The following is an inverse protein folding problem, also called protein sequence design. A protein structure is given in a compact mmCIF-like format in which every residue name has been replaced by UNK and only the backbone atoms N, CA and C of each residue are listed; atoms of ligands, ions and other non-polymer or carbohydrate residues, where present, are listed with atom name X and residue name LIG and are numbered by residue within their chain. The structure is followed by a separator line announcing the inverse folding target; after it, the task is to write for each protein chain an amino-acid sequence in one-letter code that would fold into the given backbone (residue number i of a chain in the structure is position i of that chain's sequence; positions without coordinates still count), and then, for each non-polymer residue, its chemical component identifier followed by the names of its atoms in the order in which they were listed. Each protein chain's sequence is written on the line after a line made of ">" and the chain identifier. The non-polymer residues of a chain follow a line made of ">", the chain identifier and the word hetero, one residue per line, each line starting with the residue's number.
data_IF_773942101471
#
_entry.id   IF_773942101471
#
_cell.length_a   1.000
_cell.length_b   1.000
_cell.length_c   1.000
_cell.angle_alpha   90.00
_cell.angle_beta   90.00
_cell.angle_gamma   90.00
#
_symmetry.space_group_name_H-M   'P 1'
#
loop_
_entity.id
_entity.type
_entity.pdbx_description
1 polymer ?
#
# COMPACT_ATOMS: atom_id res chain seq x y z
N UNK A 1 -15.76 61.12 -44.12
CA UNK A 1 -17.04 62.16 -44.24
C UNK A 1 -17.66 61.68 -43.32
N UNK A 2 -18.80 62.32 -42.17
CA UNK A 2 -19.28 61.97 -41.46
C UNK A 2 -20.55 61.87 -41.56
N UNK A 3 -21.79 61.02 -40.57
CA UNK A 3 -22.60 61.30 -40.18
C UNK A 3 -23.53 60.04 -38.15
N UNK A 4 -22.95 60.83 -37.70
CA UNK A 4 -23.95 62.03 -37.16
C UNK A 4 -25.54 60.51 -36.43
N UNK A 5 -25.77 60.99 -35.26
CA UNK A 5 -26.67 60.82 -34.61
C UNK A 5 -27.33 59.97 -33.91
N UNK A 6 -27.80 59.99 -32.97
CA UNK A 6 -28.63 59.32 -32.92
C UNK A 6 -28.67 58.72 -30.98
N UNK A 7 -28.99 59.79 -30.21
CA UNK A 7 -29.40 59.49 -28.60
C UNK A 7 -30.70 59.28 -28.38
N UNK A 8 -30.51 58.04 -27.45
CA UNK A 8 -31.88 58.23 -26.33
C UNK A 8 -31.10 57.53 -25.02
N UNK A 9 -31.59 58.78 -24.56
CA UNK A 9 -31.51 58.46 -22.91
C UNK A 9 -32.46 57.55 -22.10
N UNK A 10 -32.37 56.54 -21.94
CA UNK A 10 -33.51 55.82 -21.31
C UNK A 10 -32.67 56.10 -19.96
N UNK A 11 -33.33 56.54 -18.80
CA UNK A 11 -33.29 56.43 -17.44
C UNK A 11 -33.68 55.13 -16.68
N UNK A 12 -33.16 54.22 -16.98
CA UNK A 12 -33.99 52.86 -16.31
C UNK A 12 -32.91 52.97 -14.64
N UNK A 13 -33.40 53.43 -14.06
CA UNK A 13 -32.56 53.03 -12.27
C UNK A 13 -32.46 51.68 -12.11
N UNK A 14 -31.76 51.05 -12.01
CA UNK A 14 -31.72 49.50 -11.53
C UNK A 14 -31.99 49.48 -9.76
N UNK A 15 -32.78 49.26 -9.68
CA UNK A 15 -33.57 48.85 -8.09
C UNK A 15 -32.27 47.94 -7.56
N UNK A 16 -31.42 48.43 -7.38
CA UNK A 16 -30.60 47.57 -6.13
C UNK A 16 -31.41 46.57 -5.35
N UNK A 17 -31.91 45.98 -5.78
CA UNK A 17 -32.45 44.24 -4.61
C UNK A 17 -30.95 43.98 -4.19
N UNK A 18 -30.29 44.72 -3.18
CA UNK A 18 -29.77 44.30 -2.42
C UNK A 18 -30.20 42.79 -1.33
N UNK A 19 -30.68 41.77 -2.01
CA UNK A 19 -30.60 40.26 -1.36
C UNK A 19 -29.02 40.17 -1.21
N UNK A 20 -28.55 40.52 -0.15
CA UNK A 20 -27.46 39.80 0.71
C UNK A 20 -27.85 38.52 1.00
N UNK A 21 -27.86 37.22 0.52
CA UNK A 21 -27.69 36.38 0.76
C UNK A 21 -26.03 36.39 1.41
N UNK A 22 -25.81 36.84 3.00
CA UNK A 22 -24.59 36.11 3.73
C UNK A 22 -24.67 34.64 3.40
N UNK A 23 -24.07 34.52 1.91
CA UNK A 23 -23.48 33.10 2.35
C UNK A 23 -22.55 33.02 3.85
N UNK A 24 -22.66 32.49 4.46
CA UNK A 24 -21.34 31.90 5.44
C UNK A 24 -20.61 31.78 4.80
N UNK A 25 -19.54 32.35 4.71
CA UNK A 25 -18.48 32.21 4.29
C UNK A 25 -17.75 30.83 5.36
N UNK A 26 -17.97 29.68 4.71
CA UNK A 26 -16.96 28.92 5.47
C UNK A 26 -15.87 28.80 5.08
N UNK A 27 -14.97 28.99 6.53
CA UNK A 27 -13.73 28.92 6.45
C UNK A 27 -12.95 28.11 5.82
N UNK A 28 -12.54 28.14 4.39
CA UNK A 28 -11.36 27.95 4.17
C UNK A 28 -10.03 27.68 4.97
N UNK A 29 -9.57 26.29 4.99
CA UNK A 29 -8.52 26.19 5.87
C UNK A 29 -7.41 27.00 4.91
N UNK A 30 -6.80 28.08 5.66
CA UNK A 30 -5.79 28.56 5.00
C UNK A 30 -4.69 28.09 4.98
N UNK A 31 -3.51 28.13 4.68
CA UNK A 31 -1.96 27.32 4.77
C UNK A 31 -1.11 28.41 4.35
N UNK A 32 -0.25 29.26 5.69
CA UNK A 32 0.63 29.99 5.90
C UNK A 32 1.84 30.06 6.29
N UNK A 33 2.69 29.37 5.34
CA UNK A 33 4.11 29.03 5.86
C UNK A 33 4.79 29.68 4.40
N UNK A 34 6.41 29.28 4.95
CA UNK A 34 7.34 29.27 3.37
C UNK A 34 7.52 28.00 3.18
N UNK A 35 7.17 27.46 1.82
CA UNK A 35 7.65 26.40 1.41
C UNK A 35 9.22 26.26 1.03
N UNK A 36 10.11 26.70 1.30
CA UNK A 36 11.71 27.08 1.27
C UNK A 36 12.30 26.89 2.47
N UNK A 37 12.95 26.67 2.56
CA UNK A 37 14.02 26.50 3.38
C UNK A 37 15.41 27.01 2.79
N UNK A 38 16.08 28.31 3.65
CA UNK A 38 17.73 28.13 3.36
C UNK A 38 18.38 27.55 4.50
N UNK A 39 19.39 26.27 3.29
CA UNK A 39 20.48 26.19 4.51
C UNK A 39 21.52 25.89 3.34
N UNK A 40 22.84 26.65 4.70
CA UNK A 40 24.29 26.31 4.27
C UNK A 40 24.27 27.62 2.26
N UNK A 41 23.25 28.24 2.65
CA UNK A 41 23.29 29.40 1.35
C UNK A 41 22.66 28.58 -0.09
N UNK A 42 21.87 27.57 0.36
CA UNK A 42 21.06 26.75 -0.73
C UNK A 42 19.76 26.60 -0.31
N UNK A 43 18.78 27.12 -1.61
CA UNK A 43 17.43 27.21 -1.29
C UNK A 43 16.51 26.08 -0.94
N UNK A 44 15.97 24.95 -0.62
CA UNK A 44 16.08 23.68 -0.70
C UNK A 44 14.42 23.46 -0.13
N UNK A 45 13.74 22.96 -1.24
CA UNK A 45 12.25 22.81 -0.89
C UNK A 45 11.45 21.69 0.95
N UNK A 46 10.75 22.37 1.06
CA UNK A 46 10.72 21.47 3.05
C UNK A 46 9.79 20.23 2.68
N UNK A 47 8.84 20.54 1.21
CA UNK A 47 8.27 19.54 0.58
C UNK A 47 9.57 17.77 0.59
N UNK A 48 10.38 18.36 -0.51
CA UNK A 48 11.83 17.48 -0.45
C UNK A 48 12.18 17.31 0.73
N UNK A 49 12.46 17.87 1.45
CA UNK A 49 12.96 17.19 2.68
C UNK A 49 12.22 16.52 3.37
N UNK A 50 11.08 16.62 3.36
CA UNK A 50 9.46 15.78 4.20
C UNK A 50 9.77 14.69 3.64
N UNK A 51 9.66 14.65 2.41
CA UNK A 51 9.65 13.18 2.00
C UNK A 51 10.89 12.51 1.83
N UNK A 52 11.72 13.41 1.54
CA UNK A 52 13.39 12.25 1.76
C UNK A 52 13.48 11.38 3.50
N UNK A 53 12.43 12.32 4.62
CA UNK A 53 12.62 11.98 6.44
C UNK A 53 11.44 11.05 5.81
N UNK A 54 10.43 10.93 5.31
CA UNK A 54 9.13 10.17 5.20
C UNK A 54 10.37 8.93 4.13
N UNK A 55 10.60 8.98 3.66
CA UNK A 55 11.27 7.87 2.99
C UNK A 55 12.09 7.10 3.72
N UNK A 56 13.09 7.72 4.47
CA UNK A 56 14.68 7.46 5.46
C UNK A 56 14.24 6.89 6.78
N UNK A 57 12.54 7.22 7.32
CA UNK A 57 11.77 6.90 8.32
C UNK A 57 10.94 5.02 8.13
N UNK A 58 11.05 5.06 6.66
CA UNK A 58 10.28 3.90 6.18
C UNK A 58 11.56 3.10 5.99
N UNK A 59 12.63 3.06 5.82
CA UNK A 59 13.39 2.11 5.45
C UNK A 59 14.18 1.52 6.81
N UNK A 60 14.14 2.89 7.97
CA UNK A 60 14.63 2.45 9.15
C UNK A 60 13.66 1.31 9.83
N UNK A 61 12.04 1.83 9.66
CA UNK A 61 10.91 1.23 10.45
C UNK A 61 11.25 -0.10 9.95
N UNK A 62 11.66 -0.43 8.51
CA UNK A 62 11.90 -1.81 7.93
C UNK A 62 13.40 -2.04 8.61
N UNK A 63 14.29 -1.70 8.69
CA UNK A 63 15.07 -2.58 9.34
C UNK A 63 15.35 -2.60 10.71
N UNK A 64 14.56 -2.34 11.62
CA UNK A 64 14.27 -2.32 12.77
C UNK A 64 13.29 -3.62 12.93
N UNK A 65 12.05 -3.87 11.70
CA UNK A 65 11.38 -4.53 11.66
C UNK A 65 11.80 -6.03 11.54
N UNK A 66 12.86 -6.23 10.29
CA UNK A 66 14.23 -6.91 10.07
C UNK A 66 14.58 -7.41 11.29
N UNK A 67 15.58 -6.68 11.90
CA UNK A 67 15.90 -7.06 13.01
C UNK A 67 15.30 -7.78 14.36
N UNK A 68 13.77 -7.36 14.60
CA UNK A 68 13.16 -8.08 15.47
C UNK A 68 12.87 -9.18 14.64
N UNK A 69 12.25 -9.16 13.26
CA UNK A 69 11.81 -10.87 12.91
C UNK A 69 12.97 -12.06 12.88
N UNK A 70 13.84 -11.38 12.77
CA UNK A 70 15.55 -12.46 12.70
C UNK A 70 15.66 -12.87 14.33
N UNK A 71 15.72 -11.89 15.30
CA UNK A 71 15.50 -12.41 16.82
C UNK A 71 14.63 -12.94 17.45
N UNK A 72 13.25 -12.90 16.79
CA UNK A 72 12.01 -13.87 16.83
C UNK A 72 12.79 -15.78 16.68
N UNK A 73 13.17 -15.66 15.16
CA UNK A 73 13.77 -16.75 14.87
C UNK A 73 14.49 -17.27 15.35
N UNK A 74 15.55 -16.41 16.23
CA UNK A 74 16.61 -17.38 16.49
C UNK A 74 16.28 -17.71 17.98
N UNK A 75 15.31 -17.06 18.71
CA UNK A 75 15.05 -17.74 19.71
C UNK A 75 14.06 -19.05 19.96
N UNK A 76 13.72 -19.31 18.40
CA UNK A 76 12.78 -20.59 18.32
C UNK A 76 13.65 -21.74 17.93
N UNK A 77 14.84 -21.31 17.93
CA UNK A 77 15.76 -22.88 17.83
C UNK A 77 15.78 -23.20 16.48
N UNK A 78 17.01 -23.87 16.17
CA UNK A 78 16.84 -24.86 14.65
C UNK A 78 16.06 -25.95 14.32
N UNK A 79 14.72 -25.44 13.87
CA UNK A 79 13.87 -26.42 12.86
C UNK A 79 14.36 -26.60 11.82
N UNK A 80 14.28 -28.04 11.11
CA UNK A 80 15.45 -28.35 10.01
C UNK A 80 14.64 -27.22 8.81
N UNK A 81 13.68 -26.47 8.80
CA UNK A 81 13.04 -25.49 7.81
C UNK A 81 13.98 -24.61 7.99
N UNK A 82 14.13 -24.04 9.32
CA UNK A 82 15.14 -22.02 9.68
C UNK A 82 16.20 -22.76 9.23
N UNK A 83 17.21 -23.33 9.34
CA UNK A 83 18.51 -23.75 8.83
C UNK A 83 18.73 -23.65 7.31
N UNK A 84 17.47 -24.30 6.10
CA UNK A 84 17.51 -24.01 5.13
C UNK A 84 17.12 -22.66 4.61
N UNK A 85 16.47 -21.50 5.05
CA UNK A 85 16.23 -20.54 4.89
C UNK A 85 16.89 -19.58 5.03
N UNK A 86 17.37 -18.76 3.89
CA UNK A 86 18.33 -17.43 4.50
C UNK A 86 17.92 -16.58 5.37
N UNK A 87 19.25 -15.70 6.16
CA UNK A 87 18.63 -14.84 7.47
C UNK A 87 18.44 -13.41 6.61
N UNK A 88 17.80 -12.70 7.63
CA UNK A 88 17.11 -10.96 6.86
C UNK A 88 18.54 -10.85 7.63
N UNK A 89 19.65 -10.16 6.48
CA UNK A 89 20.21 -9.06 6.65
C UNK A 89 20.07 -7.90 6.23
N UNK A 90 20.49 -6.84 7.57
CA UNK A 90 20.42 -5.33 7.37
C UNK A 90 20.77 -4.47 6.18
N UNK A 91 21.63 -5.07 5.39
CA UNK A 91 22.96 -5.00 4.25
C UNK A 91 21.82 -5.42 2.85
N UNK A 92 20.90 -6.39 3.03
CA UNK A 92 20.50 -6.41 1.72
C UNK A 92 19.21 -5.77 1.28
N UNK A 93 18.73 -4.69 2.72
CA UNK A 93 17.35 -3.66 3.04
C UNK A 93 17.99 -2.85 2.18
N UNK A 94 19.27 -2.48 2.14
CA UNK A 94 19.83 -1.24 1.38
C UNK A 94 20.08 -1.24 0.18
N UNK A 95 20.84 -2.56 -0.17
CA UNK A 95 20.54 -2.86 -1.22
C UNK A 95 19.34 -3.09 -2.31
N UNK A 96 18.16 -3.86 -1.39
CA UNK A 96 16.88 -3.65 -2.67
C UNK A 96 16.10 -2.21 -2.74
N UNK A 97 16.27 -1.74 -1.75
CA UNK A 97 15.58 -0.23 -1.25
C UNK A 97 16.64 0.11 -2.64
N UNK A 98 18.17 0.33 -2.75
CA UNK A 98 18.27 1.12 -4.23
C UNK A 98 17.90 0.61 -5.04
N UNK A 99 17.91 -0.75 -5.40
CA UNK A 99 16.90 -1.25 -6.59
C UNK A 99 15.85 -1.32 -6.88
N UNK A 100 15.09 -0.72 -5.97
CA UNK A 100 13.35 0.05 -6.56
C UNK A 100 13.60 1.34 -6.66
N UNK A 101 15.21 1.70 -6.75
CA UNK A 101 14.75 3.38 -7.33
C UNK A 101 14.74 3.49 -8.93
N UNK A 102 16.05 2.81 -9.61
CA UNK A 102 16.05 2.91 -11.03
C UNK A 102 14.32 2.19 -11.88
N UNK A 103 13.88 1.35 -11.35
CA UNK A 103 12.36 0.56 -10.98
C UNK A 103 11.27 2.11 -11.37
N UNK A 104 11.50 2.60 -10.04
CA UNK A 104 10.24 3.42 -9.80
C UNK A 104 10.76 4.90 -10.34
N UNK A 105 11.73 5.13 -11.13
CA UNK A 105 12.37 6.26 -12.09
C UNK A 105 11.58 5.77 -13.42
N UNK A 106 11.69 4.49 -13.53
CA UNK A 106 10.93 4.70 -15.29
C UNK A 106 9.73 4.59 -14.97
N UNK A 107 9.58 3.51 -14.15
CA UNK A 107 7.81 3.15 -13.95
C UNK A 107 7.16 4.15 -14.38
N UNK A 108 7.45 5.56 -13.35
CA UNK A 108 7.10 6.84 -12.69
C UNK A 108 7.01 7.60 -14.02
N UNK A 109 7.89 7.35 -15.29
CA UNK A 109 8.20 8.32 -16.31
C UNK A 109 7.31 7.85 -17.45
N UNK A 110 7.28 6.81 -17.70
CA UNK A 110 6.55 5.81 -18.37
C UNK A 110 5.19 5.91 -18.09
N UNK A 111 4.58 5.93 -16.86
CA UNK A 111 3.08 5.78 -16.56
C UNK A 111 2.70 7.38 -16.50
N UNK A 112 3.54 8.25 -16.61
CA UNK A 112 3.31 9.87 -16.77
C UNK A 112 2.61 9.77 -18.29
N UNK A 113 3.83 9.05 -18.63
CA UNK A 113 3.76 9.49 -20.88
C UNK A 113 2.91 8.90 -20.82
N UNK A 114 1.88 7.41 -20.51
CA UNK A 114 1.12 6.82 -20.83
C UNK A 114 -0.12 7.64 -20.60
N UNK A 115 -0.57 8.08 -19.62
CA UNK A 115 -1.83 9.01 -19.18
C UNK A 115 -1.53 10.49 -19.79
N UNK A 116 -0.54 11.11 -20.24
CA UNK A 116 -0.33 12.09 -21.34
C UNK A 116 0.03 11.77 -22.69
N UNK A 117 -0.30 10.86 -23.53
CA UNK A 117 0.09 10.39 -24.47
C UNK A 117 -0.02 10.89 -25.60
N UNK A 118 -0.66 12.29 -25.81
CA UNK A 118 -1.12 13.38 -26.89
C UNK A 118 0.20 14.11 -26.93
N UNK A 119 0.35 15.16 -25.79
CA UNK A 119 1.73 15.66 -25.35
C UNK A 119 3.20 14.78 -26.24
N UNK A 120 3.49 13.51 -25.13
CA UNK A 120 4.61 12.98 -25.63
C UNK A 120 4.95 12.57 -27.08
N UNK A 121 3.71 12.02 -27.82
CA UNK A 121 3.88 11.86 -29.22
C UNK A 121 4.06 13.31 -29.98
N UNK A 122 3.48 14.75 -29.96
CA UNK A 122 4.38 15.49 -29.83
C UNK A 122 5.69 16.12 -29.52
N UNK A 123 6.06 15.30 -28.57
CA UNK A 123 6.92 15.83 -27.78
C UNK A 123 8.33 14.83 -27.13
N UNK A 124 8.29 13.96 -27.74
CA UNK A 124 9.09 12.75 -27.38
C UNK A 124 10.44 12.82 -26.58
N UNK A 125 11.44 13.84 -27.00
CA UNK A 125 12.27 14.50 -26.04
C UNK A 125 12.14 14.36 -25.23
N UNK A 126 10.82 15.02 -24.86
CA UNK A 126 10.46 15.33 -23.37
C UNK A 126 10.12 14.29 -22.63
N UNK A 127 10.15 13.15 -22.86
CA UNK A 127 9.79 11.92 -22.45
C UNK A 127 11.28 11.43 -21.47
N UNK A 128 12.67 11.84 -22.12
CA UNK A 128 13.98 12.03 -21.61
C UNK A 128 14.26 12.85 -20.65
N UNK A 129 13.58 13.88 -20.49
CA UNK A 129 14.10 14.61 -20.09
C UNK A 129 13.94 14.90 -18.66
N UNK A 130 15.23 14.76 -18.01
CA UNK A 130 14.91 14.87 -16.50
C UNK A 130 13.99 16.54 -15.42
N UNK A 131 14.22 17.46 -16.42
CA UNK A 131 13.81 18.55 -15.72
C UNK A 131 12.77 18.23 -15.42
N UNK A 132 11.81 17.73 -16.25
CA UNK A 132 10.17 17.59 -16.48
C UNK A 132 9.94 16.53 -15.58
N UNK A 133 10.17 17.12 -14.07
CA UNK A 133 9.97 16.64 -12.97
C UNK A 133 8.90 15.51 -13.00
N UNK A 134 7.36 15.35 -13.40
CA UNK A 134 6.50 14.84 -13.26
C UNK A 134 6.55 13.33 -13.26
N UNK A 135 5.92 12.23 -12.49
CA UNK A 135 6.30 11.03 -12.43
C UNK A 135 5.00 10.40 -11.74
N UNK A 136 4.47 9.56 -12.39
CA UNK A 136 3.22 8.74 -11.81
C UNK A 136 3.55 7.78 -10.96
N UNK A 137 3.06 7.93 -9.57
CA UNK A 137 3.60 6.87 -8.09
C UNK A 137 2.99 5.92 -8.72
N UNK A 138 1.70 5.23 -9.14
CA UNK A 138 1.35 3.73 -9.35
C UNK A 138 1.95 3.00 -10.26
N UNK A 139 2.26 3.19 -10.99
CA UNK A 139 3.26 2.94 -12.08
C UNK A 139 4.97 2.61 -11.58
N UNK A 140 5.34 3.84 -10.98
CA UNK A 140 6.49 3.89 -10.10
C UNK A 140 6.74 3.40 -9.11
N UNK A 141 5.79 3.26 -8.38
CA UNK A 141 5.72 1.73 -7.00
C UNK A 141 5.73 0.38 -7.86
N UNK A 142 4.93 0.25 -9.07
CA UNK A 142 5.04 -1.00 -9.99
C UNK A 142 6.31 -1.55 -10.28
N UNK A 143 6.86 -0.57 -10.88
CA UNK A 143 8.08 -0.98 -11.58
C UNK A 143 9.45 -1.07 -10.77
N UNK A 144 9.72 -0.34 -8.96
CA UNK A 144 10.24 -0.27 -8.39
C UNK A 144 10.14 -1.74 -7.16
N UNK A 145 8.95 -1.87 -7.21
CA UNK A 145 8.64 -3.25 -6.32
C UNK A 145 9.59 -4.25 -7.80
N UNK A 146 9.23 -4.15 -8.71
CA UNK A 146 10.05 -5.40 -9.80
C UNK A 146 11.27 -5.33 -9.42
N UNK A 147 11.86 -4.27 -9.61
CA UNK A 147 13.50 -3.89 -9.19
C UNK A 147 13.83 -4.33 -7.65
N UNK A 148 12.84 -3.67 -7.07
CA UNK A 148 13.69 -4.26 -5.47
C UNK A 148 13.32 -5.66 -5.10
N UNK A 149 12.72 -6.29 -6.13
CA UNK A 149 12.54 -7.44 -6.25
C UNK A 149 13.67 -8.56 -6.91
N UNK A 150 13.42 -8.15 -7.94
CA UNK A 150 15.24 -8.27 -8.72
C UNK A 150 16.17 -8.31 -7.94
N UNK A 151 16.64 -7.10 -6.59
CA UNK A 151 17.69 -7.39 -6.53
C UNK A 151 17.64 -8.53 -5.17
N UNK A 152 16.60 -8.35 -4.46
CA UNK A 152 16.05 -9.20 -3.71
C UNK A 152 16.94 -10.99 -4.22
N UNK A 153 16.00 -11.02 -5.46
CA UNK A 153 16.40 -12.13 -6.06
C UNK A 153 18.29 -12.69 -6.14
N UNK A 154 18.28 -11.42 -6.59
CA UNK A 154 19.82 -11.50 -7.00
C UNK A 154 20.59 -11.80 -5.57
N UNK A 155 20.68 -11.47 -4.35
CA UNK A 155 20.97 -11.32 -3.31
C UNK A 155 20.43 -12.77 -2.57
N UNK A 156 19.85 -13.49 -3.03
CA UNK A 156 19.32 -14.64 -2.68
C UNK A 156 18.40 -14.95 -1.33
N UNK A 157 17.90 -13.54 -0.96
CA UNK A 157 17.51 -12.79 -0.12
C UNK A 157 15.69 -13.36 -0.05
N UNK A 158 15.45 -13.48 1.56
CA UNK A 158 14.03 -14.82 2.15
C UNK A 158 12.58 -13.64 1.42
N UNK A 159 12.53 -13.22 0.05
CA UNK A 159 11.57 -12.25 -0.75
C UNK A 159 10.27 -11.99 0.49
N UNK A 160 9.40 -13.75 0.81
CA UNK A 160 8.47 -13.47 1.67
C UNK A 160 8.09 -12.68 2.88
N UNK A 161 9.29 -13.02 3.78
CA UNK A 161 10.02 -12.24 5.11
C UNK A 161 10.20 -10.86 4.64
N UNK A 162 10.62 -10.11 3.64
CA UNK A 162 11.20 -8.65 3.37
C UNK A 162 9.72 -8.23 2.84
N UNK A 163 9.01 -8.85 1.91
CA UNK A 163 7.80 -8.21 2.08
C UNK A 163 7.04 -7.87 3.06
N UNK A 164 6.78 -9.17 4.01
CA UNK A 164 6.14 -9.04 5.47
C UNK A 164 6.71 -7.86 5.98
N UNK A 165 7.80 -7.40 5.95
CA UNK A 165 8.80 -6.62 7.48
C UNK A 165 8.44 -5.16 6.23
N UNK A 166 8.42 -4.83 5.01
CA UNK A 166 8.30 -4.01 4.46
C UNK A 166 6.59 -3.56 4.41
N UNK A 167 5.55 -4.25 4.49
CA UNK A 167 4.08 -3.82 4.62
C UNK A 167 3.70 -2.80 5.33
N UNK A 168 4.54 -2.51 6.28
CA UNK A 168 4.00 -1.30 7.45
C UNK A 168 4.49 0.05 7.33
N UNK A 169 6.15 -0.20 6.73
CA UNK A 169 6.48 0.46 6.69
C UNK A 169 6.61 1.58 5.17
N UNK A 170 6.46 0.69 4.11
CA UNK A 170 5.92 1.58 3.26
C UNK A 170 4.57 2.35 2.78
N UNK A 171 3.58 1.48 3.68
CA UNK A 171 2.58 2.90 3.83
C UNK A 171 2.43 3.85 4.38
N UNK A 172 3.66 3.60 5.68
CA UNK A 172 3.91 5.08 6.61
C UNK A 172 4.80 5.60 5.25
N UNK A 173 5.68 5.15 4.73
CA UNK A 173 5.98 6.20 3.95
C UNK A 173 5.63 7.14 2.83
N UNK A 174 4.89 5.76 2.43
CA UNK A 174 3.66 6.78 0.98
C UNK A 174 2.68 7.64 1.56
N UNK A 175 2.27 6.82 2.94
CA UNK A 175 1.47 8.39 3.77
C UNK A 175 1.79 9.61 4.17
N UNK A 176 3.19 9.50 4.52
CA UNK A 176 3.91 10.42 4.72
C UNK A 176 3.96 11.30 3.60
N UNK A 177 4.84 10.62 2.86
CA UNK A 177 5.03 11.29 1.53
C UNK A 177 4.25 12.15 0.80
N UNK A 178 2.70 11.51 1.15
CA UNK A 178 1.54 12.40 0.62
C UNK A 178 1.01 13.78 1.26
N UNK A 179 1.37 13.64 2.48
CA UNK A 179 0.88 14.60 3.58
C UNK A 179 1.83 15.70 3.15
N UNK A 180 3.76 15.44 2.80
CA UNK A 180 4.51 16.30 2.88
C UNK A 180 4.02 16.89 1.55
N UNK A 181 3.95 16.64 0.32
CA UNK A 181 2.91 17.19 -0.65
C UNK A 181 2.30 18.62 -0.28
N UNK A 182 1.75 18.39 0.82
CA UNK A 182 0.96 19.69 0.63
C UNK A 182 1.89 20.88 1.44
N UNK A 183 2.99 20.81 1.81
CA UNK A 183 4.30 21.54 1.46
C UNK A 183 4.90 22.54 0.42
N UNK A 184 4.34 21.94 -0.45
CA UNK A 184 5.21 22.08 -2.03
C UNK A 184 3.65 22.55 -2.88
N UNK A 185 2.34 22.12 -2.41
CA UNK A 185 0.94 22.64 -3.12
C UNK A 185 0.89 21.69 -3.96
N UNK A 186 1.90 20.49 -4.41
CA UNK A 186 1.57 19.30 -5.72
C UNK A 186 0.82 18.36 -5.25
N UNK A 187 -0.12 17.95 -6.12
CA UNK A 187 -1.47 17.27 -5.89
C UNK A 187 -3.04 17.96 -5.27
N UNK A 188 -2.66 19.32 -5.38
CA UNK A 188 -4.39 19.53 -4.64
C UNK A 188 -5.41 19.01 -5.74
N UNK A 189 -6.14 18.68 -4.91
CA UNK A 189 -7.86 18.15 -5.48
C UNK A 189 -8.51 19.45 -6.77
N UNK A 190 -10.11 19.22 -6.69
CA UNK A 190 -10.25 20.31 -7.41
C UNK A 190 -11.02 21.19 -6.94
N UNK A 191 -11.26 22.28 -8.00
CA UNK A 191 -11.62 23.68 -7.04
C UNK A 191 -12.82 23.78 -6.13
N UNK A 192 -12.81 23.63 -4.74
CA UNK A 192 -14.11 23.81 -4.03
C UNK A 192 -14.32 24.90 -3.06
N UNK A 193 -15.41 25.40 -2.77
CA UNK A 193 -15.25 26.67 -1.84
C UNK A 193 -16.00 25.89 -0.18
N UNK A 194 -15.60 24.70 -0.28
CA UNK A 194 -16.23 23.56 0.98
C UNK A 194 -15.23 24.07 2.47
N UNK A 195 -16.09 23.72 3.83
CA UNK A 195 -15.46 24.14 4.87
C UNK A 195 -13.44 23.37 5.01
N UNK A 196 -13.40 22.17 4.20
CA UNK A 196 -12.30 21.94 4.37
C UNK A 196 -11.53 22.01 3.46
N UNK A 197 -11.73 22.58 2.31
CA UNK A 197 -10.81 23.08 1.24
C UNK A 197 -9.48 23.47 1.52
N UNK A 198 -8.65 24.01 1.01
CA UNK A 198 -7.36 24.83 1.83
C UNK A 198 -7.07 25.25 0.38
N UNK A 199 -6.60 26.56 1.13
CA UNK A 199 -6.08 27.83 0.09
C UNK A 199 -4.35 28.28 0.62
N UNK A 200 -3.77 28.46 -0.39
CA UNK A 200 -2.26 28.87 0.37
C UNK A 200 -2.26 30.34 0.31
N UNK A 201 -1.73 31.28 0.87
CA UNK A 201 -1.43 32.76 1.15
C UNK A 201 -0.57 33.13 0.23
N UNK A 202 0.27 32.09 0.08
CA UNK A 202 1.83 32.67 -0.73
C UNK A 202 1.93 31.80 -1.86
N UNK A 203 2.43 32.64 -3.10
CA UNK A 203 2.89 31.71 -4.28
C UNK A 203 3.87 30.38 -3.40
N UNK A 204 3.75 29.38 -4.40
CA UNK A 204 4.49 28.41 -3.84
C UNK A 204 5.90 28.55 -4.23
N UNK A 205 6.74 27.47 -4.58
CA UNK A 205 8.03 27.47 -5.35
C UNK A 205 7.49 27.40 -6.81
N UNK A 206 8.27 28.03 -7.79
CA UNK A 206 8.27 27.92 -8.96
C UNK A 206 6.70 28.32 -9.40
N UNK A 207 5.64 29.41 -8.88
CA UNK A 207 4.58 29.41 -8.73
C UNK A 207 3.55 28.38 -8.54
N UNK A 208 4.29 27.26 -7.76
CA UNK A 208 3.31 26.13 -7.57
C UNK A 208 2.23 25.72 -7.06
N UNK A 209 1.63 27.08 -6.38
CA UNK A 209 0.49 27.56 -5.71
C UNK A 209 -0.08 28.59 -6.35
N UNK A 210 -1.43 28.80 -6.67
CA UNK A 210 -1.81 29.64 -7.02
C UNK A 210 -2.83 30.18 -5.74
N UNK A 211 -2.15 31.78 -5.41
CA UNK A 211 -2.87 32.09 -4.39
C UNK A 211 -3.86 32.95 -4.28
N UNK A 212 -5.00 32.39 -3.08
CA UNK A 212 -6.35 32.36 -3.14
C UNK A 212 -7.46 31.80 -4.19
N UNK A 213 -7.06 30.77 -4.56
CA UNK A 213 -7.45 29.44 -4.79
C UNK A 213 -7.82 28.61 -4.21
N UNK A 214 -9.16 28.10 -3.92
CA UNK A 214 -9.58 26.93 -2.64
C UNK A 214 -9.67 25.52 -3.54
N UNK A 215 -9.11 24.55 -2.70
CA UNK A 215 -8.91 23.23 -3.44
C UNK A 215 -9.20 22.19 -2.30
N UNK A 216 -9.44 20.65 -2.84
CA UNK A 216 -9.77 19.73 -1.69
C UNK A 216 -8.27 19.60 -1.42
N UNK A 217 -7.86 19.00 -0.04
CA UNK A 217 -6.74 18.93 0.43
C UNK A 217 -6.53 17.00 0.22
N UNK A 218 -6.45 17.02 -1.64
CA UNK A 218 -6.39 15.49 -1.87
C UNK A 218 -5.19 14.95 -1.60
N UNK A 219 -3.88 15.69 -1.31
CA UNK A 219 -2.94 14.68 -0.45
C UNK A 219 -3.24 14.31 0.95
N UNK A 220 -3.68 15.02 1.91
CA UNK A 220 -4.16 14.92 3.15
C UNK A 220 -5.14 14.21 3.14
N UNK A 221 -6.04 13.83 2.32
CA UNK A 221 -6.91 12.67 2.06
C UNK A 221 -6.69 11.44 1.83
N UNK A 222 -6.12 11.27 1.03
CA UNK A 222 -4.71 9.76 0.91
C UNK A 222 -3.67 9.54 1.11
N UNK A 223 -2.83 11.04 2.06
CA UNK A 223 -2.58 10.26 3.12
C UNK A 223 -2.65 10.30 3.90
N UNK A 224 -3.83 10.51 4.82
CA UNK A 224 -4.74 9.91 5.76
C UNK A 224 -5.33 8.67 5.37
N UNK A 225 -5.65 8.13 4.49
CA UNK A 225 -6.48 6.93 4.53
C UNK A 225 -5.34 5.70 4.03
N UNK A 226 -3.97 6.27 3.80
CA UNK A 226 -2.96 5.24 3.75
C UNK A 226 -2.79 4.83 4.50
N UNK A 227 -2.37 6.00 5.69
CA UNK A 227 -1.48 5.78 7.33
C UNK A 227 -2.73 5.20 8.19
N UNK A 228 -4.11 5.93 7.80
CA UNK A 228 -5.09 4.55 8.70
C UNK A 228 -4.77 3.21 7.96
N UNK A 229 -4.57 2.81 6.97
CA UNK A 229 -4.57 1.15 6.08
C UNK A 229 -3.35 0.66 7.34
N UNK A 230 -2.48 1.66 7.21
CA UNK A 230 -1.05 1.15 8.31
C UNK A 230 -1.31 0.67 9.30
N UNK A 231 -2.17 1.43 10.17
CA UNK A 231 -3.02 1.43 11.50
C UNK A 231 -3.85 -0.20 11.20
N UNK A 232 -4.14 0.19 10.79
CA UNK A 232 -5.45 -1.24 10.69
C UNK A 232 -4.72 -2.35 10.05
N UNK A 233 -3.88 -2.76 9.62
CA UNK A 233 -2.47 -3.97 9.46
C UNK A 233 -1.94 -3.98 11.26
N UNK A 234 -1.62 -2.95 11.86
CA UNK A 234 -0.73 -2.99 12.96
C UNK A 234 -2.01 -3.53 13.91
N UNK A 235 -3.05 -3.41 14.33
CA UNK A 235 -4.08 -3.42 15.27
C UNK A 235 -4.94 -4.33 14.87
N UNK A 236 -5.51 -4.59 13.42
CA UNK A 236 -6.32 -5.66 13.75
C UNK A 236 -5.64 -7.19 14.36
N UNK A 237 -4.81 -7.38 13.88
CA UNK A 237 -4.04 -8.55 14.03
C UNK A 237 -3.65 -8.76 15.69
N UNK A 238 -3.80 -7.64 16.83
CA UNK A 238 -3.79 -7.60 17.71
C UNK A 238 -4.69 -7.43 18.57
N UNK A 239 -5.50 -6.86 18.07
CA UNK A 239 -7.38 -7.07 18.98
C UNK A 239 -8.17 -8.24 18.37
N UNK A 240 -8.06 -8.80 17.54
CA UNK A 240 -8.03 -10.24 17.13
C UNK A 240 -7.28 -11.72 18.04
N UNK A 241 -6.00 -11.06 18.68
CA UNK A 241 -4.97 -12.09 19.68
C UNK A 241 -5.80 -11.96 20.31
N UNK A 242 -6.51 -10.56 21.09
CA UNK A 242 -6.83 -10.15 22.59
C UNK A 242 -8.59 -11.10 22.76
N UNK A 243 -8.84 -10.72 21.47
CA UNK A 243 -10.26 -11.25 21.77
C UNK A 243 -10.04 -13.05 21.36
N UNK A 244 -9.33 -13.26 20.90
CA UNK A 244 -9.02 -14.90 20.90
C UNK A 244 -8.68 -16.03 22.18
N UNK A 245 -7.90 -14.59 22.76
CA UNK A 245 -7.13 -15.33 24.04
C UNK A 245 -8.49 -15.18 24.89
N UNK A 246 -9.62 -14.18 25.21
CA UNK A 246 -10.44 -13.98 26.33
C UNK A 246 -11.84 -15.07 25.79
N UNK A 247 -11.78 -15.43 24.28
CA UNK A 247 -12.71 -16.53 24.31
C UNK A 247 -12.32 -17.86 24.53
N UNK A 248 -10.73 -18.41 24.48
CA UNK A 248 -10.31 -19.36 24.77
C UNK A 248 -10.21 -20.02 25.99
N UNK A 249 -10.57 -18.82 26.96
CA UNK A 249 -10.70 -19.18 28.34
C UNK A 249 -11.83 -19.52 28.76
N UNK A 250 -13.12 -19.81 27.53
CA UNK A 250 -14.75 -19.78 27.44
C UNK A 250 -14.74 -21.19 26.87
N UNK A 251 -14.33 -21.61 25.52
CA UNK A 251 -14.51 -22.62 24.67
C UNK A 251 -13.35 -23.36 24.25
N UNK A 252 -13.69 -24.95 24.36
CA UNK A 252 -12.65 -26.19 24.12
C UNK A 252 -11.75 -26.03 22.76
N UNK A 253 -10.63 -27.27 23.23
CA UNK A 253 -9.30 -26.97 22.85
C UNK A 253 -9.28 -27.03 21.23
N UNK A 254 -10.23 -27.61 20.36
CA UNK A 254 -10.38 -27.95 19.44
C UNK A 254 -10.37 -26.64 18.23
N UNK A 255 -10.06 -25.44 18.90
CA UNK A 255 -10.04 -24.09 17.62
C UNK A 255 -9.06 -23.76 17.83
N UNK A 256 -8.22 -24.64 18.08
CA UNK A 256 -6.25 -24.06 18.05
C UNK A 256 -6.25 -24.08 16.37
N UNK A 257 -6.55 -24.99 15.45
CA UNK A 257 -6.26 -24.86 13.97
C UNK A 257 -6.71 -23.26 13.79
N UNK A 258 -8.04 -22.51 14.05
CA UNK A 258 -8.67 -21.24 13.35
C UNK A 258 -6.98 -20.25 13.61
N UNK A 259 -6.09 -20.45 14.16
CA UNK A 259 -4.98 -19.27 14.46
C UNK A 259 -4.24 -18.82 13.69
N UNK A 260 -4.50 -19.52 12.32
CA UNK A 260 -2.85 -19.23 11.29
C UNK A 260 -4.63 -18.02 10.21
N UNK A 261 -5.87 -18.14 10.65
CA UNK A 261 -6.59 -17.49 10.30
C UNK A 261 -6.52 -15.66 10.25
N UNK A 262 -5.77 -15.23 11.47
CA UNK A 262 -5.48 -13.80 11.66
C UNK A 262 -3.76 -13.27 11.31
N UNK A 263 -3.10 -14.31 11.14
CA UNK A 263 -1.63 -13.95 11.18
C UNK A 263 -1.49 -13.90 9.69
N UNK A 264 -1.81 -12.95 9.03
CA UNK A 264 -1.36 -12.58 7.65
C UNK A 264 0.09 -12.94 7.60
N UNK A 265 0.92 -13.90 7.24
CA UNK A 265 2.85 -14.25 7.16
C UNK A 265 2.59 -13.66 5.55
N UNK A 266 3.85 -13.55 5.63
CA UNK A 266 4.34 -13.37 4.03
C UNK A 266 3.88 -12.61 3.11
N UNK A 267 4.17 -12.92 2.11
CA UNK A 267 3.62 -12.05 0.81
C UNK A 267 2.30 -11.67 1.10
N UNK A 268 1.69 -12.20 1.44
CA UNK A 268 -0.19 -11.87 2.11
C UNK A 268 -0.10 -10.84 2.66
N UNK A 269 0.96 -10.54 3.52
CA UNK A 269 0.41 -9.19 4.72
C UNK A 269 0.74 -8.20 3.16
N UNK A 270 1.93 -8.50 2.96
CA UNK A 270 2.38 -7.10 1.76
C UNK A 270 1.24 -7.01 0.58
N UNK A 271 0.18 -7.84 0.57
CA UNK A 271 -0.97 -8.18 -0.61
C UNK A 271 -1.80 -7.29 -0.10
N UNK A 272 -2.36 -7.61 1.20
CA UNK A 272 -3.25 -6.55 1.51
C UNK A 272 -2.87 -5.44 2.17
N UNK A 273 -1.68 -4.96 2.17
CA UNK A 273 -0.80 -3.91 2.48
C UNK A 273 -1.00 -2.84 1.22
N UNK A 274 -0.66 -3.76 0.09
CA UNK A 274 -1.03 -3.34 -1.58
C UNK A 274 -2.18 -2.76 -1.79
N UNK A 275 -3.10 -3.51 -1.53
CA UNK A 275 -4.51 -3.56 -1.81
C UNK A 275 -5.36 -2.50 -0.96
N UNK A 276 -4.94 -2.23 0.25
CA UNK A 276 -5.43 -1.34 1.12
C UNK A 276 -4.89 0.32 0.56
N UNK A 277 -3.88 0.37 0.41
CA UNK A 277 -3.05 1.29 -0.22
C UNK A 277 -3.65 1.71 -1.29
N UNK A 278 -4.12 0.76 -2.80
CA UNK A 278 -4.64 0.94 -3.94
C UNK A 278 -6.31 1.39 -3.66
N UNK A 279 -6.84 1.07 -2.40
CA UNK A 279 -8.57 1.57 -2.18
C UNK A 279 -8.16 3.11 -1.77
N UNK A 280 -7.30 2.57 -0.73
CA UNK A 280 -7.57 4.42 -0.12
C UNK A 280 -6.90 5.14 -1.47
N UNK A 281 -6.06 5.22 -2.40
CA UNK A 281 -5.75 5.89 -3.47
C UNK A 281 -6.89 6.48 -4.41
N UNK A 282 -7.59 5.36 -4.74
CA UNK A 282 -9.17 5.31 -5.96
C UNK A 282 -10.09 5.73 -5.10
N UNK A 283 -10.22 5.91 -3.86
CA UNK A 283 -11.23 6.98 -2.75
C UNK A 283 -10.79 8.20 -3.31
N UNK A 284 -9.62 8.91 -2.48
CA UNK A 284 -8.30 9.51 -2.87
C UNK A 284 -8.64 10.43 -4.51
N UNK A 285 -8.34 9.74 -5.34
CA UNK A 285 -8.67 10.02 -6.89
C UNK A 285 -9.56 10.77 -7.46
N UNK A 286 -11.06 10.39 -6.69
CA UNK A 286 -12.38 10.96 -6.90
C UNK A 286 -12.17 12.36 -6.85
N UNK A 287 -11.21 12.98 -6.00
CA UNK A 287 -10.96 14.24 -5.51
C UNK A 287 -10.11 15.04 -6.26
N UNK A 288 -9.44 14.33 -7.50
CA UNK A 288 -8.23 15.18 -7.80
C UNK A 288 -9.01 15.53 -9.64
N UNK A 289 -7.97 16.12 -10.03
CA UNK A 289 -8.42 16.96 -11.35
C UNK A 289 -7.86 16.31 -12.31
N UNK A 290 -8.07 15.01 -12.35
CA UNK A 290 -7.51 14.12 -13.18
C UNK A 290 -8.33 13.75 -14.57
N UNK A 291 -8.15 13.96 -15.84
CA UNK A 291 -9.24 13.58 -16.68
C UNK A 291 -10.09 11.79 -16.79
N UNK A 292 -11.32 11.98 -16.92
CA UNK A 292 -11.85 10.66 -16.37
C UNK A 292 -11.71 9.96 -17.98
N UNK A 293 -11.21 9.03 -18.32
CA UNK A 293 -10.82 7.70 -19.26
C UNK A 293 -12.02 7.03 -19.50
N UNK A 294 -12.68 6.27 -18.41
CA UNK A 294 -13.97 5.29 -18.32
C UNK A 294 -14.97 5.52 -17.52
N UNK A 295 -16.25 6.21 -17.84
CA UNK A 295 -17.25 6.49 -16.47
C UNK A 295 -16.42 7.62 -15.51
N UNK A 296 -16.82 6.81 -14.58
CA UNK A 296 -16.37 8.09 -13.29
C UNK A 296 -14.62 7.70 -13.10
N UNK A 297 -14.21 6.81 -13.73
CA UNK A 297 -12.46 6.77 -13.60
C UNK A 297 -11.20 7.41 -14.56
N UNK A 298 -10.50 7.63 -13.58
CA UNK A 298 -9.37 8.02 -14.69
C UNK A 298 -8.84 6.82 -14.76
N UNK A 299 -6.97 7.06 -15.15
CA UNK A 299 -6.54 5.97 -16.17
C UNK A 299 -5.93 5.39 -14.78
N UNK A 300 -5.02 5.99 -13.72
CA UNK A 300 -4.75 5.64 -12.47
C UNK A 300 -5.49 4.58 -11.71
N UNK A 301 -6.67 5.41 -11.42
CA UNK A 301 -7.82 4.07 -10.97
C UNK A 301 -7.95 3.17 -11.42
N UNK A 302 -8.12 2.88 -13.12
CA UNK A 302 -8.48 2.02 -13.72
C UNK A 302 -6.86 1.11 -13.55
N UNK A 303 -6.15 1.10 -13.41
CA UNK A 303 -4.32 0.18 -13.03
C UNK A 303 -4.17 0.27 -11.65
N UNK A 304 -4.71 0.86 -10.35
CA UNK A 304 -5.13 0.57 -9.19
C UNK A 304 -6.51 -0.09 -9.11
N UNK A 305 -7.75 -0.69 -10.06
CA UNK A 305 -8.63 -1.69 -10.05
C UNK A 305 -8.05 -2.62 -10.27
N UNK A 306 -7.01 -2.94 -11.38
CA UNK A 306 -6.61 -4.31 -11.77
C UNK A 306 -5.55 -4.72 -10.29
N UNK A 307 -5.05 -3.17 -10.07
CA UNK A 307 -4.01 -3.99 -8.67
C UNK A 307 -4.83 -4.81 -7.20
N UNK A 308 -5.53 -4.38 -7.57
CA UNK A 308 -7.05 -4.43 -6.01
C UNK A 308 -7.34 -6.32 -6.18
N UNK A 309 -8.04 -6.22 -7.92
CA UNK A 309 -8.19 -7.70 -8.65
C UNK A 309 -7.24 -8.54 -8.34
N UNK A 310 -6.10 -8.16 -8.54
CA UNK A 310 -5.22 -9.30 -8.64
C UNK A 310 -4.80 -9.54 -6.90
N UNK A 311 -4.75 -8.70 -6.30
CA UNK A 311 -3.79 -8.97 -5.09
C UNK A 311 -5.34 -9.76 -4.06
N UNK A 312 -6.92 -9.20 -4.51
CA UNK A 312 -7.61 -10.87 -3.94
C UNK A 312 -7.72 -11.48 -4.46
N UNK A 313 -7.71 -11.78 -5.68
CA UNK A 313 -7.07 -13.39 -6.26
C UNK A 313 -6.13 -14.17 -5.72
N UNK A 314 -4.91 -13.28 -5.52
CA UNK A 314 -3.88 -13.93 -5.08
C UNK A 314 -4.36 -14.61 -3.56
N UNK A 315 -4.92 -13.81 -3.21
CA UNK A 315 -5.17 -13.94 -1.59
C UNK A 315 -6.77 -15.03 -1.55
N UNK A 316 -7.15 -15.12 -2.14
CA UNK A 316 -8.30 -15.96 -2.69
C UNK A 316 -7.84 -17.42 -2.69
N UNK A 317 -6.94 -17.06 -3.58
CA UNK A 317 -6.41 -18.66 -4.14
C UNK A 317 -4.89 -18.91 -3.28
N UNK A 318 -4.47 -18.17 -2.62
CA UNK A 318 -3.60 -19.06 -1.19
C UNK A 318 -4.59 -19.15 -0.12
N UNK A 319 -6.08 -19.14 -0.40
CA UNK A 319 -7.02 -19.54 0.75
C UNK A 319 -7.31 -21.04 0.52
N UNK A 320 -7.83 -21.25 -0.92
CA UNK A 320 -8.31 -22.03 -1.63
C UNK A 320 -6.79 -23.38 -1.68
N UNK A 321 -5.89 -22.95 -1.88
CA UNK A 321 -4.70 -23.82 -1.89
C UNK A 321 -4.32 -24.40 -0.34
N UNK A 322 -4.57 -23.66 0.61
CA UNK A 322 -4.21 -23.92 2.22
C UNK A 322 -5.34 -25.17 2.36
N UNK A 323 -6.93 -24.63 2.40
CA UNK A 323 -8.06 -25.84 2.65
C UNK A 323 -7.46 -27.17 1.65
N UNK A 324 -7.27 -27.29 0.33
CA UNK A 324 -7.02 -28.29 -0.23
C UNK A 324 -5.85 -28.96 0.21
N UNK A 325 -4.67 -28.15 0.57
CA UNK A 325 -3.57 -28.97 1.34
C UNK A 325 -3.85 -29.53 2.74
N UNK A 326 -4.67 -28.97 3.41
CA UNK A 326 -5.08 -29.48 4.91
C UNK A 326 -6.23 -30.74 4.61
N UNK A 327 -7.10 -30.75 3.62
CA UNK A 327 -7.92 -31.68 3.74
C UNK A 327 -7.11 -32.79 2.73
N UNK A 328 -6.03 -32.79 2.24
CA UNK A 328 -5.11 -33.98 1.41
C UNK A 328 -4.32 -34.65 2.51
N UNK A 329 -3.69 -33.89 3.80
CA UNK A 329 -2.99 -34.14 4.88
C UNK A 329 -3.92 -34.66 5.85
N UNK A 330 -4.97 -34.34 6.00
CA UNK A 330 -6.43 -35.32 6.52
C UNK A 330 -6.41 -37.02 6.08
N UNK A 331 -6.75 -36.86 4.43
CA UNK A 331 -6.78 -37.74 4.09
C UNK A 331 -5.80 -38.81 4.38
N UNK A 332 -3.98 -38.45 4.00
CA UNK A 332 -3.30 -38.55 4.28
C UNK A 332 -3.16 -39.59 5.84
N UNK A 333 -3.52 -38.56 6.82
CA UNK A 333 -3.65 -39.12 8.08
C UNK A 333 -4.44 -40.66 8.30
N UNK A 334 -5.91 -40.08 8.14
CA UNK A 334 -6.73 -41.21 8.22
C UNK A 334 -6.25 -42.66 7.32
N UNK A 335 -5.63 -42.29 6.40
CA UNK A 335 -5.42 -43.71 5.31
C UNK A 335 -3.77 -44.26 6.28
N UNK A 336 -2.78 -43.89 6.78
CA UNK A 336 -2.10 -44.21 7.95
C UNK A 336 -2.64 -44.66 9.15
N UNK A 337 -3.70 -44.16 9.91
CA UNK A 337 -4.18 -44.65 10.89
C UNK A 337 -4.82 -46.23 10.95
N UNK A 338 -5.77 -46.33 9.47
CA UNK A 338 -6.36 -47.33 8.60
C UNK A 338 -5.15 -48.46 8.34
N UNK A 339 -4.19 -48.39 7.96
CA UNK A 339 -3.29 -49.22 7.94
C UNK A 339 -2.31 -49.97 8.99
N UNK A 340 -2.04 -48.89 9.88
CA UNK A 340 -2.10 -48.96 11.29
C UNK A 340 -2.65 -50.52 11.73
N UNK A 341 -4.08 -49.59 11.94
CA UNK A 341 -5.18 -51.00 12.62
C UNK A 341 -5.27 -51.98 11.27
N UNK A 342 -4.88 -51.85 10.49
CA UNK A 342 -4.80 -53.32 9.94
C UNK A 342 -3.89 -54.36 10.16
N UNK A 343 -2.55 -53.43 10.21
CA UNK A 343 -1.35 -54.23 10.70
C UNK A 343 -1.58 -55.17 12.13
N UNK A 344 -2.09 -54.25 13.10
CA UNK A 344 -2.10 -54.75 14.16
C UNK A 344 -3.30 -55.40 14.56
N UNK A 345 -4.64 -55.64 13.85
CA UNK A 345 -5.40 -56.89 14.16
C UNK A 345 -4.71 -58.20 13.18
N UNK A 346 -3.91 -58.07 12.09
CA UNK A 346 -3.39 -59.41 11.29
C UNK A 346 -2.01 -60.15 12.43
N UNK A 347 -1.59 -59.05 12.97
CA UNK A 347 0.01 -59.37 14.14
C UNK A 347 -1.28 -60.17 15.32
N UNK A 348 -2.22 -59.81 15.69
CA UNK A 348 -3.02 -60.13 16.64
C UNK A 348 -4.01 -61.51 16.19
N UNK A 349 -3.93 -61.75 14.53
CA UNK A 349 -4.30 -63.08 14.27
C UNK A 349 -3.45 -64.13 13.92
N UNK A 350 -1.84 -63.29 13.91
CA UNK A 350 -0.76 -64.41 13.77
C UNK A 350 -0.32 -64.76 14.76
N UNK A 351 -0.83 -63.77 16.43
CA UNK A 351 -0.40 -64.55 17.72
C UNK A 351 -1.59 -65.55 17.88
N UNK A 352 -2.77 -65.39 17.72
CA UNK A 352 -3.73 -66.31 18.41
C UNK A 352 -3.77 -67.79 17.91
N UNK A 353 -2.54 -67.90 16.96
CA UNK A 353 -2.54 -69.51 16.39
C UNK A 353 -2.00 -70.06 17.53
N UNK A 354 -2.91 -71.63 18.13
CA UNK A 354 -2.63 -72.14 19.06
C UNK A 354 -1.45 -73.41 18.22
N UNK A 355 -0.61 -73.45 19.42
CA UNK A 355 0.46 -74.12 18.79
C UNK A 355 -0.09 -75.75 18.83
N UNK A 356 -0.26 -76.16 17.61
CA UNK A 356 -0.79 -77.67 17.02
C UNK A 356 0.37 -78.13 17.42
N UNK A 357 0.46 -79.29 18.33
CA UNK A 357 1.44 -80.19 17.91
C UNK A 357 2.35 -80.73 19.26
N UNK A 358 1.75 -80.98 20.15
CA UNK A 358 2.93 -81.79 21.23
C UNK A 358 2.20 -83.65 20.92
N UNK A 359 2.89 -84.17 20.12
CA UNK A 359 2.95 -85.62 19.98
C UNK A 359 3.32 -85.97 21.42
N UNK A 360 2.64 -86.72 22.37
CA UNK A 360 3.18 -88.21 22.85
C UNK A 360 3.60 -89.34 22.11
N UNK A 361 4.88 -89.20 22.19
CA UNK A 361 5.42 -90.92 21.69
C UNK A 361 6.11 -91.23 22.48
N UNK A 362 5.09 -92.53 21.89
CA UNK A 362 5.32 -94.42 23.14
C UNK A 362 6.88 -94.45 23.12
#
# INVERSE_FOLDING_TARGET
>A
MPQQAGRRSVHGRPRSAATGKLRAVLAVIRLDFDPTVNWLGLTVRLETLAIAAAVFLAITLAGIGAGRMQARLDRLGPTDDAERQPRLRRDDLILIAFGAVPGAVLGGRLGYGLIHLDYYQAHPASLADPGQGSLALTTGLLLGLLGALGVARLLAAPIGRWLHVASVPLLVGLGLSKLAMMLGGAGQGQYSDSSWATSYVRPGPWESFNPGLSALPSQALEGGLVLMAALLILVVPVLARFRLRRWRRIVRPGWAARRDWVALRGWRRFATALCLWAIARILAAFTWRDARVFGPFGADQLILLAIVGTCVAGLVLARIDRRLRAARAARRARRLEAARASDDTAAEAAGARPGAGARPGA
#
